data_IF_389927510505
#
_entry.id   IF_389927510505
#
_cell.length_a   1.000
_cell.length_b   1.000
_cell.length_c   1.000
_cell.angle_alpha   90.00
_cell.angle_beta   90.00
_cell.angle_gamma   90.00
#
_symmetry.space_group_name_H-M   'P 1'
#
loop_
_entity.id
_entity.type
_entity.pdbx_description
1 polymer ?
#
# COMPACT_ATOMS: atom_id res chain seq x y z
N UNK A 1 -3.66 -5.06 8.79
CA UNK A 1 -4.51 -3.93 7.79
C UNK A 1 -3.64 -3.59 6.92
N UNK A 2 -3.77 -4.02 5.25
CA UNK A 2 -2.56 -3.77 4.29
C UNK A 2 -3.60 -2.94 3.30
N UNK A 3 -3.06 -1.74 3.45
CA UNK A 3 -3.78 -0.80 2.64
C UNK A 3 -2.37 -0.43 1.65
N UNK A 4 -2.94 -0.36 -0.17
CA UNK A 4 -2.28 -0.22 -1.43
C UNK A 4 -3.48 1.30 -1.51
N UNK A 5 -2.62 2.18 -1.58
CA UNK A 5 -2.83 3.60 -1.64
C UNK A 5 -2.29 4.09 -3.15
N UNK A 6 -2.89 4.34 -4.40
CA UNK A 6 -2.32 4.50 -5.71
C UNK A 6 -2.82 6.15 -5.80
N UNK A 7 -2.03 6.85 -5.61
CA UNK A 7 -1.85 8.50 -5.82
C UNK A 7 -0.96 9.23 -6.91
N UNK A 8 -1.90 10.06 -7.62
CA UNK A 8 -1.21 11.09 -8.89
C UNK A 8 -0.34 11.82 -8.41
N UNK A 9 1.11 12.02 -8.66
CA UNK A 9 2.23 13.38 -8.61
C UNK A 9 1.84 14.32 -9.41
N UNK A 10 1.40 15.50 -9.04
CA UNK A 10 1.56 16.48 -9.57
C UNK A 10 2.81 16.79 -9.43
N UNK A 11 3.88 16.56 -11.01
CA UNK A 11 5.12 16.83 -11.33
C UNK A 11 5.44 18.26 -11.98
N UNK A 12 6.17 19.03 -11.80
CA UNK A 12 6.77 20.49 -12.00
C UNK A 12 6.86 20.69 -13.28
N UNK A 13 6.71 19.28 -14.32
CA UNK A 13 6.97 19.51 -15.58
C UNK A 13 5.74 19.42 -16.26
N UNK A 14 4.83 21.10 -17.50
CA UNK A 14 3.89 20.85 -18.31
C UNK A 14 3.53 19.35 -18.55
N UNK A 15 2.79 19.07 -18.35
CA UNK A 15 2.22 17.49 -19.20
C UNK A 15 2.70 16.87 -18.48
N UNK A 16 3.57 16.19 -17.51
CA UNK A 16 3.46 14.92 -16.88
C UNK A 16 3.18 14.93 -15.57
N UNK A 17 1.43 13.83 -15.67
CA UNK A 17 1.47 13.43 -13.92
C UNK A 17 2.19 12.30 -13.66
N UNK A 18 2.58 11.88 -12.96
CA UNK A 18 3.65 10.45 -12.28
C UNK A 18 2.63 9.83 -11.38
N UNK A 19 2.25 8.76 -11.53
CA UNK A 19 1.14 8.10 -10.68
C UNK A 19 2.17 7.12 -9.67
N UNK A 20 1.58 7.53 -8.32
CA UNK A 20 2.62 6.93 -7.43
C UNK A 20 1.80 5.77 -7.14
N UNK A 21 2.03 4.59 -6.79
CA UNK A 21 1.61 3.85 -6.06
C UNK A 21 1.81 2.92 -4.42
N UNK A 22 1.52 3.09 -3.28
CA UNK A 22 2.66 2.29 -2.07
C UNK A 22 1.47 1.21 -1.63
N UNK A 23 2.20 0.67 -1.03
CA UNK A 23 1.46 -0.97 -0.46
C UNK A 23 1.89 -0.80 0.92
N UNK A 24 1.10 -0.98 2.30
CA UNK A 24 1.73 -0.92 3.09
C UNK A 24 0.91 -2.28 4.56
N UNK A 25 1.76 -2.47 5.49
CA UNK A 25 1.17 -3.56 6.22
C UNK A 25 0.76 -2.68 7.73
N UNK A 26 0.72 -1.33 7.47
CA UNK A 26 0.83 -0.55 8.86
C UNK A 26 0.32 0.65 8.45
N UNK A 27 -1.12 0.61 9.48
CA UNK A 27 -1.91 1.59 9.26
C UNK A 27 -1.24 3.47 9.38
N UNK A 28 -1.72 4.53 8.66
CA UNK A 28 -1.30 5.72 8.82
C UNK A 28 -0.92 6.50 9.81
N UNK A 29 -1.40 6.16 11.27
CA UNK A 29 -0.58 6.12 12.82
C UNK A 29 0.37 5.62 12.60
N UNK A 30 0.99 4.35 12.69
CA UNK A 30 2.29 3.83 12.31
C UNK A 30 3.52 4.58 11.83
N UNK A 31 3.20 5.33 10.46
CA UNK A 31 4.03 5.57 9.63
C UNK A 31 4.76 7.50 10.42
N UNK A 32 4.56 7.23 11.53
CA UNK A 32 5.53 8.12 12.42
C UNK A 32 6.61 7.69 12.86
N UNK A 33 7.04 6.54 12.70
CA UNK A 33 7.78 5.38 12.53
C UNK A 33 9.30 5.55 11.56
N UNK A 34 8.19 5.60 10.58
CA UNK A 34 8.73 5.29 9.09
C UNK A 34 9.22 7.40 8.75
N UNK A 35 8.72 8.19 9.51
CA UNK A 35 8.54 9.39 8.75
C UNK A 35 8.97 9.75 10.12
N UNK A 36 9.60 10.33 10.69
CA UNK A 36 9.95 10.97 12.14
C UNK A 36 10.06 12.48 12.07
N UNK A 37 9.84 12.78 11.25
CA UNK A 37 9.36 14.27 11.08
C UNK A 37 8.23 14.45 10.77
N UNK A 38 6.97 14.72 11.82
CA UNK A 38 5.77 15.36 11.63
C UNK A 38 5.18 16.01 10.53
N UNK A 39 5.92 17.02 10.32
CA UNK A 39 5.60 17.98 8.89
C UNK A 39 5.78 17.02 7.68
N UNK A 40 6.71 16.05 7.38
CA UNK A 40 6.76 15.34 6.31
C UNK A 40 6.17 14.17 6.18
N UNK A 41 5.38 13.78 7.14
CA UNK A 41 4.43 12.32 7.58
C UNK A 41 2.99 13.08 6.76
N UNK A 42 3.02 14.31 7.85
CA UNK A 42 1.95 14.72 7.26
C UNK A 42 1.28 14.87 5.84
N UNK A 43 2.51 15.98 5.62
CA UNK A 43 2.88 16.35 3.80
C UNK A 43 2.44 14.97 2.83
N UNK A 44 2.85 14.11 3.18
CA UNK A 44 2.96 12.57 2.16
C UNK A 44 1.86 12.39 2.33
N UNK A 45 1.02 12.24 3.43
CA UNK A 45 -0.37 11.73 3.99
C UNK A 45 -1.52 12.44 2.84
N UNK A 46 -1.51 13.92 3.03
CA UNK A 46 -2.11 14.47 2.72
C UNK A 46 -1.64 14.45 0.82
N UNK A 47 -0.86 14.41 0.56
CA UNK A 47 -0.76 13.94 -1.39
C UNK A 47 -0.81 12.84 -1.50
N UNK A 48 -0.86 12.30 -0.96
CA UNK A 48 -1.21 11.04 -1.08
C UNK A 48 -2.78 10.36 -1.33
N UNK A 49 -3.88 10.81 -0.05
CA UNK A 49 -5.32 10.79 0.07
C UNK A 49 -5.82 11.94 -0.91
N UNK A 50 -5.05 12.82 -1.23
CA UNK A 50 -5.48 13.94 -2.44
C UNK A 50 -5.70 13.52 -3.57
N UNK A 51 -6.69 12.93 -3.98
CA UNK A 51 -7.13 12.52 -5.38
C UNK A 51 -6.67 10.89 -5.59
N UNK A 52 -6.47 10.37 -4.30
CA UNK A 52 -5.70 9.04 -4.49
C UNK A 52 -7.19 8.18 -4.01
N UNK A 53 -7.06 6.64 -4.39
CA UNK A 53 -7.96 5.99 -4.07
C UNK A 53 -7.00 5.09 -2.98
N UNK A 54 -7.86 4.48 -1.72
CA UNK A 54 -7.14 3.65 -0.77
C UNK A 54 -7.94 2.39 -1.25
N UNK A 55 -7.01 1.20 -1.15
CA UNK A 55 -7.43 0.11 -1.39
C UNK A 55 -7.14 -0.92 -0.11
N UNK A 56 -8.24 -1.59 0.81
CA UNK A 56 -7.88 -2.18 1.60
C UNK A 56 -8.05 -3.15 1.17
N UNK A 57 -6.59 -4.14 0.99
CA UNK A 57 -6.60 -5.45 0.66
C UNK A 57 -6.85 -6.40 1.93
N UNK A 58 -7.46 -7.19 2.23
CA UNK A 58 -7.79 -8.21 3.44
C UNK A 58 -6.83 -8.79 4.21
N UNK A 59 -7.24 -9.41 5.07
CA UNK A 59 -5.57 -10.32 5.81
C UNK A 59 -5.95 -11.71 5.05
N UNK A 60 -6.20 -12.21 3.77
CA UNK A 60 -6.01 -13.08 3.30
C UNK A 60 -4.35 -13.28 2.57
N UNK A 61 -3.55 -14.64 2.98
CA UNK A 61 -2.43 -14.34 2.19
C UNK A 61 -2.14 -15.11 1.15
N UNK A 62 -2.51 -14.63 -0.27
CA UNK A 62 -1.95 -15.67 -1.22
C UNK A 62 -0.94 -16.43 -1.72
N UNK A 63 0.36 -15.94 -0.81
CA UNK A 63 1.21 -16.97 -0.18
C UNK A 63 0.74 -18.37 0.11
N UNK A 64 0.05 -18.00 1.12
CA UNK A 64 -0.25 -19.21 2.07
C UNK A 64 -1.43 -20.04 1.64
N UNK A 65 -2.61 -19.82 1.24
CA UNK A 65 -3.23 -20.05 0.12
C UNK A 65 -2.67 -21.06 -1.13
N UNK A 66 -1.89 -20.85 -1.18
CA UNK A 66 -0.99 -21.10 -2.58
C UNK A 66 -0.39 -22.64 -1.90
N UNK A 67 0.16 -22.55 -1.09
CA UNK A 67 1.15 -23.18 -0.21
C UNK A 67 0.14 -24.48 0.39
N UNK A 68 -0.95 -24.14 1.35
CA UNK A 68 -1.29 -25.18 1.00
C UNK A 68 -2.53 -25.64 0.26
N UNK A 69 -3.08 -25.47 -1.04
CA UNK A 69 -3.61 -26.10 -2.31
C UNK A 69 -2.48 -27.15 -2.35
N UNK A 70 -1.37 -26.98 -2.55
CA UNK A 70 -0.19 -27.90 -3.04
C UNK A 70 0.10 -28.80 -2.10
N UNK A 71 -0.18 -27.86 -0.44
CA UNK A 71 0.29 -29.40 0.55
C UNK A 71 -1.33 -30.29 0.57
N UNK A 72 -2.42 -30.21 -0.10
CA UNK A 72 -3.38 -31.12 0.23
C UNK A 72 -3.68 -32.07 -1.11
N UNK A 73 -2.93 -30.92 -2.32
CA UNK A 73 -2.85 -32.17 -3.35
C UNK A 73 -1.83 -33.38 -3.11
N UNK A 74 -0.55 -32.98 -2.70
CA UNK A 74 0.71 -33.58 -1.67
C UNK A 74 -0.14 -35.17 -1.01
N UNK A 75 -1.07 -34.53 -0.25
CA UNK A 75 -1.96 -35.44 0.68
C UNK A 75 -2.83 -36.31 -0.03
N UNK A 76 -3.36 -36.16 -1.14
CA UNK A 76 -3.94 -36.81 -1.84
C UNK A 76 -3.89 -37.60 -2.94
N UNK A 77 -2.22 -37.90 -3.19
CA UNK A 77 -1.72 -39.39 -3.78
C UNK A 77 -0.73 -40.13 -3.32
#
# INVERSE_FOLDING_TARGET
MNSILSGNRASNRPGALHSVAIASNESFSGWTKTFTDPRLCAAIVDRLTFGGNIIETGTDSYRLATTRARAEQQAVG
#
